data_IF_592968562568
#
_entry.id   IF_592968562568
#
_cell.length_a   1.000
_cell.length_b   1.000
_cell.length_c   1.000
_cell.angle_alpha   90.00
_cell.angle_beta   90.00
_cell.angle_gamma   90.00
#
_symmetry.space_group_name_H-M   'P 1'
#
loop_
_entity.id
_entity.type
_entity.pdbx_description
1 polymer ?
#
# COMPACT_ATOMS: atom_id res chain seq x y z
N UNK A 1 3.70 5.86 -20.83
CA UNK A 1 3.51 4.83 -19.11
C UNK A 1 2.96 5.88 -18.43
N UNK A 2 2.13 5.04 -17.16
CA UNK A 2 1.38 5.75 -16.38
C UNK A 2 1.97 4.97 -14.84
N UNK A 3 2.15 5.58 -14.00
CA UNK A 3 2.52 5.15 -13.07
C UNK A 3 1.72 5.17 -11.69
N UNK A 4 1.50 4.50 -10.34
CA UNK A 4 0.51 5.14 -9.61
C UNK A 4 1.51 4.80 -8.45
N UNK A 5 1.42 5.77 -7.38
CA UNK A 5 2.38 5.90 -6.30
C UNK A 5 1.20 5.56 -5.02
N UNK A 6 1.21 4.42 -3.59
CA UNK A 6 0.54 4.05 -3.39
C UNK A 6 1.31 4.46 -2.44
N UNK A 7 0.86 5.18 -1.47
CA UNK A 7 1.34 5.65 0.11
C UNK A 7 0.60 5.20 1.05
N UNK A 8 0.89 4.77 2.24
CA UNK A 8 0.15 3.67 3.52
C UNK A 8 0.93 3.93 4.50
N UNK A 9 0.21 4.13 5.92
CA UNK A 9 1.29 4.17 7.02
C UNK A 9 0.19 2.94 7.97
N UNK A 10 1.27 2.19 8.55
CA UNK A 10 0.60 1.09 8.91
C UNK A 10 1.56 0.49 10.69
N UNK A 11 0.73 0.07 11.59
CA UNK A 11 1.72 0.09 13.54
C UNK A 11 2.57 -0.66 12.74
N UNK A 12 3.32 -0.99 13.84
CA UNK A 12 4.55 -1.93 14.12
C UNK A 12 4.42 -2.08 15.22
N UNK A 13 3.70 -3.17 15.80
CA UNK A 13 3.34 -2.79 17.32
C UNK A 13 4.46 -3.16 17.95
N UNK A 14 5.33 -2.91 19.35
CA UNK A 14 6.36 -2.91 20.35
C UNK A 14 5.86 -3.36 21.20
N UNK A 15 6.88 -4.16 21.84
CA UNK A 15 6.53 -5.35 23.38
C UNK A 15 7.44 -5.16 24.42
N UNK A 16 8.72 -4.54 24.18
CA UNK A 16 9.77 -3.77 24.49
C UNK A 16 10.02 -2.50 24.90
N UNK A 17 11.24 -1.94 25.45
CA UNK A 17 11.42 -0.56 25.87
C UNK A 17 11.84 -0.15 24.79
N UNK A 18 11.87 0.09 23.69
CA UNK A 18 12.68 0.42 22.28
C UNK A 18 12.41 1.91 22.36
N UNK A 19 13.60 2.46 21.49
CA UNK A 19 13.84 3.72 21.50
C UNK A 19 13.03 4.18 20.76
N UNK A 20 12.41 5.27 20.30
CA UNK A 20 11.28 5.90 20.15
C UNK A 20 10.35 5.26 20.30
N UNK A 21 9.59 4.16 21.02
CA UNK A 21 7.94 4.08 21.36
C UNK A 21 7.39 4.99 21.60
N UNK A 22 6.02 5.25 21.09
CA UNK A 22 5.03 5.64 21.89
C UNK A 22 3.75 5.40 21.52
N UNK A 23 2.96 5.47 22.69
CA UNK A 23 1.52 4.90 22.24
C UNK A 23 0.90 5.90 21.87
N UNK A 24 -0.36 5.14 20.77
CA UNK A 24 -0.87 5.11 19.55
C UNK A 24 -2.46 5.27 19.79
N UNK A 25 -2.81 6.11 20.01
CA UNK A 25 -4.52 6.34 20.47
C UNK A 25 -4.95 5.56 19.39
N UNK A 26 -4.85 5.68 18.30
CA UNK A 26 -5.33 5.04 16.65
C UNK A 26 -5.31 3.60 17.05
N UNK A 27 -4.12 3.08 17.20
CA UNK A 27 -4.56 1.59 17.28
C UNK A 27 -3.92 1.14 18.34
N UNK A 28 -4.05 1.78 19.61
CA UNK A 28 -4.16 1.10 20.92
C UNK A 28 -3.18 0.41 21.25
N UNK A 29 -1.95 0.82 21.06
CA UNK A 29 -0.92 0.04 21.33
C UNK A 29 0.63 1.37 21.43
N UNK A 30 1.80 0.67 21.71
CA UNK A 30 2.43 1.16 21.65
C UNK A 30 3.37 0.60 20.46
N UNK A 31 3.74 1.65 19.54
CA UNK A 31 4.26 0.97 18.15
C UNK A 31 4.88 1.81 17.63
N UNK A 32 5.57 1.33 16.18
CA UNK A 32 6.22 2.15 15.53
C UNK A 32 5.39 2.71 14.21
N UNK A 33 5.42 3.72 13.21
CA UNK A 33 4.45 4.12 12.26
C UNK A 33 5.13 4.04 11.01
N UNK A 34 5.63 2.84 10.52
CA UNK A 34 6.73 2.44 9.13
C UNK A 34 5.64 3.51 7.87
N UNK A 35 5.97 4.30 7.08
CA UNK A 35 5.64 4.64 6.05
C UNK A 35 6.00 3.70 4.78
N UNK A 36 5.18 3.17 4.05
CA UNK A 36 5.75 2.30 2.72
C UNK A 36 5.17 3.40 1.60
N UNK A 37 5.72 2.98 0.32
CA UNK A 37 5.41 3.34 -0.63
C UNK A 37 5.50 1.77 -1.98
N UNK A 38 4.17 1.76 -2.66
CA UNK A 38 4.07 0.44 -3.89
C UNK A 38 4.02 1.06 -4.82
N UNK A 39 4.14 0.75 -6.32
CA UNK A 39 3.94 0.47 -7.13
C UNK A 39 3.30 -0.39 -8.04
N UNK A 40 1.88 -0.65 -8.08
CA UNK A 40 1.46 -1.98 -7.79
C UNK A 40 1.82 -2.81 -7.18
N UNK A 41 3.06 -4.13 -7.40
CA UNK A 41 3.73 -5.24 -6.43
C UNK A 41 4.49 -4.73 -5.95
N UNK A 42 5.13 -3.58 -6.61
CA UNK A 42 7.26 -3.07 -6.32
C UNK A 42 6.96 -2.28 -5.36
N UNK A 43 7.51 -2.93 -4.14
CA UNK A 43 7.81 -1.85 -3.22
C UNK A 43 8.91 -0.68 -3.38
N UNK A 44 9.03 0.38 -3.13
CA UNK A 44 9.98 1.53 -3.70
C UNK A 44 10.42 1.97 -2.11
N UNK A 45 9.42 1.85 -1.38
CA UNK A 45 10.15 2.81 -0.14
C UNK A 45 9.35 2.11 1.29
N UNK A 46 10.54 1.34 2.03
CA UNK A 46 9.85 0.77 3.66
C UNK A 46 10.77 2.01 4.73
N UNK A 47 9.96 3.33 5.10
CA UNK A 47 10.60 4.27 6.41
C UNK A 47 9.95 3.79 7.48
N UNK A 48 10.80 3.71 8.35
CA UNK A 48 10.71 3.39 9.81
C UNK A 48 10.19 4.68 10.28
N UNK A 49 9.47 4.91 11.55
CA UNK A 49 9.01 6.36 12.24
C UNK A 49 8.58 5.71 13.35
N UNK A 50 8.79 7.01 14.44
CA UNK A 50 8.20 7.03 15.70
C UNK A 50 6.85 6.97 15.49
N UNK A 51 5.70 6.14 16.27
CA UNK A 51 4.01 7.05 15.97
C UNK A 51 3.84 8.19 16.79
N UNK A 52 4.69 9.25 17.55
CA UNK A 52 4.58 9.99 17.59
C UNK A 52 3.98 11.36 16.71
N UNK A 53 4.40 11.10 15.46
CA UNK A 53 4.12 11.75 14.61
C UNK A 53 2.77 11.50 13.65
N UNK A 54 2.34 12.55 12.96
CA UNK A 54 1.18 12.39 11.46
C UNK A 54 1.76 11.84 10.70
N UNK A 55 1.23 10.86 10.33
CA UNK A 55 0.96 9.60 9.69
C UNK A 55 1.52 10.51 7.76
N UNK A 56 1.21 11.54 7.67
CA UNK A 56 1.79 12.51 6.07
C UNK A 56 3.61 12.60 6.72
N UNK A 57 3.55 12.72 7.84
CA UNK A 57 4.91 13.09 8.56
C UNK A 57 6.03 12.34 6.91
N UNK A 58 7.28 13.53 6.66
CA UNK A 58 8.33 12.55 5.72
C UNK A 58 7.59 11.94 4.36
N UNK A 59 6.30 12.04 4.04
CA UNK A 59 5.53 11.51 2.35
C UNK A 59 5.88 12.73 1.27
N UNK A 60 5.89 14.11 1.52
CA UNK A 60 6.25 15.20 0.84
C UNK A 60 7.51 14.76 0.27
N UNK A 61 8.78 14.89 1.19
CA UNK A 61 9.79 14.48 0.72
C UNK A 61 9.90 13.50 0.12
N UNK A 62 9.54 12.09 0.33
CA UNK A 62 9.49 10.87 0.05
C UNK A 62 9.22 11.18 -1.67
N UNK A 63 7.63 11.26 -1.59
CA UNK A 63 6.91 11.48 -3.04
C UNK A 63 7.58 12.70 -3.89
N UNK A 64 8.47 13.85 -3.72
CA UNK A 64 9.15 14.37 -4.14
C UNK A 64 10.04 13.40 -4.91
N UNK A 65 11.31 13.15 -4.05
CA UNK A 65 12.39 12.20 -3.96
C UNK A 65 11.84 11.06 -5.51
N UNK A 66 10.82 10.30 -5.13
CA UNK A 66 10.59 9.21 -6.01
C UNK A 66 10.16 10.03 -7.45
N UNK A 67 9.48 10.86 -7.13
CA UNK A 67 8.85 11.42 -8.86
C UNK A 67 9.95 12.14 -9.54
N UNK A 68 11.07 12.98 -8.71
CA UNK A 68 12.47 12.66 -9.43
C UNK A 68 13.23 11.78 -9.84
N UNK A 69 12.95 10.81 -9.41
CA UNK A 69 13.85 9.66 -9.93
C UNK A 69 13.34 8.71 -11.07
N UNK A 70 12.00 8.69 -10.60
CA UNK A 70 11.14 8.14 -11.72
C UNK A 70 10.87 8.79 -13.39
N UNK A 71 11.48 10.30 -12.94
CA UNK A 71 10.85 10.81 -14.45
C UNK A 71 12.70 11.33 -15.20
N UNK A 72 13.88 10.89 -14.30
CA UNK A 72 15.07 10.67 -14.79
C UNK A 72 15.34 9.39 -15.45
N UNK A 73 14.55 8.60 -14.97
CA UNK A 73 14.12 7.48 -16.12
C UNK A 73 13.45 7.29 -16.76
N UNK A 74 12.36 7.86 -16.89
CA UNK A 74 11.07 8.11 -18.07
C UNK A 74 10.72 9.86 -17.91
N UNK A 75 10.99 10.50 -18.45
CA UNK A 75 10.88 11.79 -19.02
C UNK A 75 9.01 12.47 -18.39
N UNK A 76 8.32 11.63 -19.39
CA UNK A 76 7.39 11.97 -19.83
C UNK A 76 6.16 10.54 -19.15
N UNK A 77 6.67 10.19 -18.15
CA UNK A 77 5.81 9.52 -17.56
C UNK A 77 4.95 10.52 -16.55
N UNK A 78 3.30 9.82 -16.67
CA UNK A 78 2.58 10.29 -16.03
C UNK A 78 2.29 9.71 -14.34
N UNK A 79 2.71 10.29 -13.47
CA UNK A 79 2.31 10.00 -12.16
C UNK A 79 1.18 9.95 -11.48
N UNK A 80 0.65 9.29 -10.82
CA UNK A 80 -0.56 9.69 -9.98
C UNK A 80 -0.10 8.93 -8.65
N UNK A 81 -0.53 10.07 -7.49
CA UNK A 81 -0.19 9.88 -6.20
C UNK A 81 -1.78 9.15 -5.76
N UNK A 82 -1.59 8.05 -5.03
CA UNK A 82 -2.57 7.77 -4.57
C UNK A 82 -2.25 7.62 -2.50
N UNK A 83 -3.55 7.61 -1.79
CA UNK A 83 -3.47 7.56 -0.20
C UNK A 83 -4.81 7.68 0.42
N UNK A 84 -4.60 7.19 1.42
CA UNK A 84 -5.83 7.09 2.65
C UNK A 84 -6.02 8.88 2.93
N UNK A 85 -6.91 9.48 3.34
CA UNK A 85 -7.41 10.43 4.28
C UNK A 85 -6.36 11.18 4.85
N UNK A 86 -5.52 10.06 5.48
CA UNK A 86 -4.25 10.91 6.31
C UNK A 86 -3.31 11.44 5.82
N UNK A 87 -3.18 11.30 4.15
CA UNK A 87 -2.26 12.19 3.20
C UNK A 87 -2.77 13.20 2.74
N UNK A 88 -4.27 13.56 2.91
CA UNK A 88 -4.98 14.50 2.25
C UNK A 88 -3.68 15.57 2.66
N UNK A 89 -3.13 16.48 2.67
CA UNK A 89 -2.54 17.35 3.46
C UNK A 89 -2.64 18.47 2.10
N UNK A 90 -2.49 19.81 2.56
CA UNK A 90 -2.63 20.93 2.29
C UNK A 90 -0.77 20.89 0.80
N UNK A 91 0.33 20.70 1.71
CA UNK A 91 1.46 20.34 1.42
C UNK A 91 1.47 19.70 0.24
N UNK A 92 1.19 18.43 0.28
CA UNK A 92 1.72 17.20 -0.61
C UNK A 92 0.62 17.86 -1.68
N UNK A 93 -1.02 18.04 -1.49
CA UNK A 93 -1.24 18.26 -2.80
C UNK A 93 -1.13 19.42 -3.92
N UNK A 94 -0.67 20.57 -3.04
CA UNK A 94 -0.16 21.29 -3.36
C UNK A 94 0.87 21.58 -4.11
N UNK A 95 1.65 20.78 -3.59
CA UNK A 95 3.19 20.46 -4.60
C UNK A 95 2.74 19.79 -5.46
N UNK A 96 1.76 18.86 -5.74
CA UNK A 96 1.50 17.55 -6.75
C UNK A 96 1.10 18.32 -7.74
N UNK A 97 0.19 19.36 -7.93
CA UNK A 97 -0.49 20.04 -8.81
C UNK A 97 0.61 21.52 -9.51
N UNK A 98 2.00 21.86 -8.51
CA UNK A 98 2.72 22.28 -8.71
C UNK A 98 4.06 21.66 -9.75
N UNK A 99 4.00 20.57 -9.59
CA UNK A 99 5.27 19.16 -9.94
C UNK A 99 4.27 18.76 -11.17
N UNK A 100 2.89 18.91 -11.93
CA UNK A 100 2.45 18.10 -12.53
C UNK A 100 1.85 16.73 -12.30
N UNK A 101 2.03 16.67 -10.76
CA UNK A 101 1.28 15.13 -10.41
C UNK A 101 0.16 14.95 -10.30
N UNK A 102 -0.20 13.89 -11.15
CA UNK A 102 -1.62 13.63 -10.55
C UNK A 102 -1.65 12.98 -9.27
N UNK A 103 -3.04 13.37 -8.50
CA UNK A 103 -3.78 12.91 -7.37
C UNK A 103 -5.21 12.14 -7.55
N UNK A 104 -5.34 11.23 -6.35
CA UNK A 104 -6.57 10.71 -5.90
C UNK A 104 -6.37 10.44 -4.57
N UNK A 105 -6.88 10.93 -3.24
CA UNK A 105 -7.06 11.03 -2.19
C UNK A 105 -7.80 10.86 -1.01
N UNK A 106 -7.98 10.28 -0.20
CA UNK A 106 -8.91 9.84 0.48
C UNK A 106 -8.98 11.55 1.30
N UNK A 107 -10.28 11.79 1.26
CA UNK A 107 -11.02 13.26 2.23
C UNK A 107 -11.66 12.74 3.56
N UNK A 108 -10.85 13.04 4.83
CA UNK A 108 -11.74 13.23 6.08
C UNK A 108 -13.04 13.89 5.82
N UNK A 109 -14.28 13.12 6.23
CA UNK A 109 -15.41 13.48 6.90
C UNK A 109 -15.66 14.59 7.24
N UNK A 110 -16.30 15.59 7.30
CA UNK A 110 -16.33 17.26 8.36
C UNK A 110 -17.64 17.50 7.68
N UNK A 111 -18.51 18.36 8.64
CA UNK A 111 -19.96 18.98 8.84
C UNK A 111 -20.41 19.63 7.49
N UNK A 112 -19.30 20.45 6.92
CA UNK A 112 -19.26 20.60 5.64
C UNK A 112 -19.60 20.10 4.43
N UNK A 113 -18.85 19.06 4.12
CA UNK A 113 -19.52 17.77 3.19
C UNK A 113 -20.25 17.12 3.87
N UNK A 114 -20.77 16.52 4.44
CA UNK A 114 -21.60 16.13 5.33
C UNK A 114 -23.03 16.97 4.90
N UNK A 115 -23.16 17.84 5.09
CA UNK A 115 -24.15 19.22 4.51
C UNK A 115 -23.84 19.24 2.68
N UNK A 116 -23.39 19.14 2.12
CA UNK A 116 -23.23 19.19 0.83
C UNK A 116 -23.96 17.92 0.14
N UNK A 117 -24.12 16.79 0.73
CA UNK A 117 -24.37 15.69 0.38
C UNK A 117 -25.93 15.27 1.09
N UNK A 118 -25.82 15.71 2.08
CA UNK A 118 -27.25 15.20 2.80
C UNK A 118 -28.98 14.98 2.23
N UNK A 119 -29.13 15.86 0.85
CA UNK A 119 -30.29 16.03 0.02
C UNK A 119 -30.05 14.22 -0.54
N UNK A 120 -29.17 13.88 -1.06
CA UNK A 120 -28.62 12.77 -1.90
C UNK A 120 -28.91 11.89 -0.47
N UNK A 121 -28.46 12.09 0.41
CA UNK A 121 -28.10 10.44 1.04
C UNK A 121 -29.87 10.44 1.81
N UNK A 122 -30.54 11.71 1.53
CA UNK A 122 -31.96 11.12 2.20
C UNK A 122 -32.76 10.43 1.01
N UNK A 123 -32.57 10.98 -0.01
CA UNK A 123 -32.89 10.29 -1.17
C UNK A 123 -32.91 8.68 -1.23
N UNK A 124 -31.36 8.44 -1.29
CA UNK A 124 -30.83 7.33 -1.54
C UNK A 124 -31.59 6.13 0.34
N UNK A 125 -31.46 7.03 1.37
CA UNK A 125 -32.68 5.97 2.32
C UNK A 125 -34.24 6.36 2.14
N UNK A 126 -34.76 7.23 1.12
CA UNK A 126 -36.51 6.94 0.80
C UNK A 126 -36.21 5.55 -0.57
N UNK A 127 -35.05 5.53 -1.21
CA UNK A 127 -34.99 4.06 -2.02
C UNK A 127 -34.65 2.71 -1.70
N UNK A 128 -34.03 2.74 -0.31
CA UNK A 128 -33.78 2.12 0.73
C UNK A 128 -34.92 1.36 1.26
N UNK A 129 -35.37 2.10 1.56
CA UNK A 129 -36.94 1.79 2.24
C UNK A 129 -37.76 1.51 1.35
N UNK A 130 -37.71 2.03 0.21
CA UNK A 130 -38.67 1.31 -0.31
C UNK A 130 -38.29 -0.20 -1.05
N UNK A 131 -36.65 -0.68 -1.38
CA UNK A 131 -36.95 -1.58 -2.26
C UNK A 131 -35.96 -2.27 -1.09
N UNK A 132 -35.87 -2.26 0.16
CA UNK A 132 -35.26 -3.12 0.95
C UNK A 132 -33.69 -3.58 0.70
N UNK A 133 -33.43 -3.02 -0.64
CA UNK A 133 -32.03 -3.30 -1.13
C UNK A 133 -31.03 -2.04 -0.65
N UNK A 134 -29.41 -2.56 -0.78
CA UNK A 134 -28.66 -1.41 -0.36
C UNK A 134 -28.77 -0.70 -2.14
N UNK A 135 -28.96 1.28 -1.45
CA UNK A 135 -28.51 2.15 -2.49
C UNK A 135 -27.19 2.62 -2.46
N UNK A 136 -26.63 3.06 -3.57
CA UNK A 136 -25.62 3.44 -3.92
C UNK A 136 -25.30 4.19 -4.76
N UNK A 137 -24.84 5.84 -4.63
CA UNK A 137 -24.67 6.50 -5.77
C UNK A 137 -23.00 7.23 -5.64
N UNK A 138 -22.67 7.26 -6.81
CA UNK A 138 -21.49 7.76 -7.24
C UNK A 138 -21.26 9.11 -7.39
N UNK A 139 -20.86 10.90 -7.18
CA UNK A 139 -21.03 11.56 -7.65
C UNK A 139 -19.89 12.97 -7.74
N UNK A 140 -19.89 13.51 -7.75
CA UNK A 140 -18.73 14.72 -7.87
C UNK A 140 -19.25 16.37 -7.28
N UNK A 141 -18.35 17.02 -6.83
CA UNK A 141 -18.96 18.32 -6.70
C UNK A 141 -17.37 19.53 -6.42
N UNK A 142 -17.30 20.79 -6.80
CA UNK A 142 -16.28 21.33 -5.99
C UNK A 142 -16.41 21.86 -4.61
N UNK A 143 -15.07 21.60 -3.73
CA UNK A 143 -14.98 21.58 -2.47
C UNK A 143 -13.99 22.59 -2.18
N UNK A 144 -13.53 23.31 -1.31
CA UNK A 144 -12.59 24.48 -0.88
C UNK A 144 -12.74 23.63 0.54
N UNK A 145 -11.70 23.18 1.42
CA UNK A 145 -11.63 23.60 2.77
C UNK A 145 -11.07 24.82 2.98
N UNK A 146 -11.09 24.95 4.14
CA UNK A 146 -10.72 26.49 5.25
C UNK A 146 -9.12 27.00 4.43
N UNK A 147 -8.05 26.09 4.78
CA UNK A 147 -6.84 25.82 4.56
C UNK A 147 -6.77 25.98 2.89
N UNK A 148 -7.41 25.19 2.37
CA UNK A 148 -7.12 25.15 0.62
C UNK A 148 -7.24 26.40 -0.17
N UNK A 149 -5.97 26.84 -0.95
CA UNK A 149 -6.16 28.18 -1.64
C UNK A 149 -7.32 28.28 -2.39
N UNK A 150 -7.83 27.30 -3.12
CA UNK A 150 -8.59 27.54 -4.80
C UNK A 150 -9.55 25.95 -4.25
N UNK A 151 -10.88 25.91 -4.76
CA UNK A 151 -11.55 24.69 -4.90
C UNK A 151 -10.51 23.39 -5.30
N UNK A 152 -11.50 22.48 -5.11
CA UNK A 152 -10.51 20.94 -5.80
C UNK A 152 -11.45 20.25 -6.41
N UNK A 153 -11.94 19.41 -7.19
CA UNK A 153 -13.12 18.45 -7.33
C UNK A 153 -12.69 17.25 -6.35
N UNK A 154 -13.90 16.95 -5.93
CA UNK A 154 -13.92 15.86 -4.79
C UNK A 154 -15.35 15.01 -4.85
N UNK A 155 -14.91 13.74 -5.64
CA UNK A 155 -15.79 12.56 -5.66
C UNK A 155 -15.97 12.21 -4.18
N UNK A 156 -17.54 12.15 -4.52
CA UNK A 156 -18.16 11.33 -3.59
C UNK A 156 -18.97 9.55 -3.63
N UNK A 157 -18.53 9.05 -2.96
CA UNK A 157 -19.62 8.03 -2.91
C UNK A 157 -20.87 7.29 -1.42
N UNK A 158 -21.39 7.24 -1.81
CA UNK A 158 -22.88 7.01 -0.81
C UNK A 158 -23.30 6.16 -0.78
N UNK A 159 -23.33 5.68 0.08
CA UNK A 159 -24.10 4.44 0.32
C UNK A 159 -25.18 4.44 1.48
N UNK A 160 -26.10 3.81 1.29
CA UNK A 160 -27.31 3.51 2.50
C UNK A 160 -27.74 1.73 2.43
N UNK A 161 -27.61 1.17 3.91
CA UNK A 161 -27.91 0.03 3.80
C UNK A 161 -28.11 -0.20 5.14
N UNK A 162 -28.21 -1.99 5.89
CA UNK A 162 -28.45 -2.43 7.46
C UNK A 162 -27.95 -1.39 8.37
N UNK A 163 -26.37 -0.68 8.19
CA UNK A 163 -25.62 0.04 9.07
C UNK A 163 -25.76 1.28 8.55
N UNK A 164 -26.83 1.93 8.23
CA UNK A 164 -27.53 3.02 7.73
C UNK A 164 -26.26 3.89 6.74
N UNK A 165 -26.08 5.19 7.08
CA UNK A 165 -25.49 5.48 5.56
C UNK A 165 -23.76 5.23 6.07
N UNK A 166 -23.08 5.46 4.80
CA UNK A 166 -21.70 5.75 4.56
C UNK A 166 -21.21 6.63 3.26
N UNK A 167 -20.71 7.79 3.47
CA UNK A 167 -20.13 8.36 2.90
C UNK A 167 -18.88 8.36 2.71
N UNK A 168 -18.33 8.11 1.29
CA UNK A 168 -16.31 8.27 1.49
C UNK A 168 -16.24 9.63 0.19
N UNK A 169 -15.48 10.23 1.04
CA UNK A 169 -14.89 11.14 -0.39
C UNK A 169 -13.56 11.18 -0.48
N UNK A 170 -13.32 11.28 -1.91
CA UNK A 170 -11.72 11.31 -2.16
C UNK A 170 -12.12 12.72 -3.30
N UNK A 171 -10.60 13.47 -3.37
CA UNK A 171 -10.22 14.73 -3.66
C UNK A 171 -9.13 14.03 -4.84
N UNK A 172 -8.81 14.97 -6.00
CA UNK A 172 -8.61 15.02 -7.33
C UNK A 172 -8.29 16.19 -7.85
N UNK A 173 -7.34 15.72 -9.21
CA UNK A 173 -7.57 16.58 -10.26
C UNK A 173 -7.12 15.93 -11.47
N UNK A 174 -7.72 14.24 -11.10
CA UNK A 174 -7.77 13.35 -12.50
C UNK A 174 -9.00 14.17 -13.21
N UNK A 175 -9.19 13.80 -14.33
CA UNK A 175 -10.32 13.94 -15.76
C UNK A 175 -11.24 12.98 -15.86
N UNK A 176 -11.73 12.44 -16.00
CA UNK A 176 -12.55 11.00 -16.20
C UNK A 176 -13.56 11.17 -15.34
N UNK A 177 -14.56 9.82 -15.65
CA UNK A 177 -15.97 9.54 -15.40
C UNK A 177 -15.73 9.40 -13.92
N UNK A 178 -16.41 9.94 -12.61
CA UNK A 178 -16.45 9.53 -11.00
C UNK A 178 -16.41 8.59 -10.62
N UNK A 179 -17.45 7.16 -10.99
CA UNK A 179 -17.34 6.14 -10.36
C UNK A 179 -16.12 5.16 -11.04
N UNK A 180 -15.78 5.38 -12.18
CA UNK A 180 -14.81 4.91 -13.01
C UNK A 180 -13.49 5.20 -11.95
N UNK A 181 -13.00 6.60 -11.74
CA UNK A 181 -11.73 7.10 -10.82
C UNK A 181 -11.65 6.51 -9.25
N UNK A 182 -13.34 6.32 -9.22
CA UNK A 182 -13.28 6.05 -7.72
C UNK A 182 -13.13 4.15 -7.31
N UNK A 183 -14.21 3.61 -8.17
CA UNK A 183 -13.73 2.13 -7.93
C UNK A 183 -12.73 1.79 -8.79
N UNK A 184 -12.44 1.63 -10.46
CA UNK A 184 -11.13 0.90 -10.46
C UNK A 184 -9.96 1.93 -10.28
N UNK A 185 -9.67 3.00 -9.95
CA UNK A 185 -8.64 3.71 -9.43
C UNK A 185 -8.48 4.01 -8.05
N UNK A 186 -9.46 4.34 -6.88
CA UNK A 186 -9.08 4.81 -5.57
C UNK A 186 -9.33 3.28 -4.81
N UNK A 187 -10.04 2.66 -4.86
CA UNK A 187 -10.42 1.27 -4.54
C UNK A 187 -9.21 0.42 -4.43
N UNK A 188 -8.46 0.53 -5.62
CA UNK A 188 -7.08 -0.29 -5.38
C UNK A 188 -6.23 0.12 -5.00
N UNK A 189 -6.45 1.53 -3.91
CA UNK A 189 -5.97 1.35 -2.97
C UNK A 189 -5.55 -0.01 -1.76
N UNK A 190 -6.88 -0.40 -1.67
CA UNK A 190 -6.58 -1.84 -1.12
C UNK A 190 -5.63 -2.96 -1.08
N UNK A 191 -4.78 -3.10 -3.00
CA UNK A 191 -3.72 -3.35 -2.55
C UNK A 191 -2.57 -3.40 -2.12
N UNK A 192 -1.88 -2.38 -1.83
CA UNK A 192 -1.32 -1.63 -1.20
C UNK A 192 -1.46 -2.25 0.25
N UNK A 193 -2.55 -2.57 1.11
CA UNK A 193 -2.76 -2.39 2.23
C UNK A 193 -2.41 -4.34 2.11
N UNK A 194 -2.89 -4.82 1.49
CA UNK A 194 -2.93 -6.14 1.12
C UNK A 194 -1.06 -6.65 1.20
N UNK A 195 -0.25 -6.24 0.33
CA UNK A 195 0.86 -6.14 0.39
C UNK A 195 2.04 -5.67 1.54
N UNK A 196 1.68 -4.80 2.21
CA UNK A 196 1.77 -4.52 3.70
C UNK A 196 1.67 -5.71 4.46
N UNK A 197 0.38 -5.87 4.41
CA UNK A 197 0.20 -7.28 5.65
C UNK A 197 1.32 -8.59 5.03
N UNK A 198 1.01 -8.74 3.83
CA UNK A 198 1.93 -9.78 3.31
C UNK A 198 3.49 -9.62 3.76
N UNK A 199 4.21 -8.07 3.72
CA UNK A 199 5.69 -8.32 4.14
C UNK A 199 5.89 -8.36 5.83
N UNK A 200 4.44 -8.14 6.24
CA UNK A 200 4.31 -7.91 7.87
C UNK A 200 3.72 -9.44 8.35
N UNK A 201 3.56 -10.21 8.10
CA UNK A 201 3.33 -11.53 8.20
C UNK A 201 4.55 -12.72 7.35
N UNK A 202 3.90 -12.49 6.48
CA UNK A 202 5.10 -13.44 5.81
C UNK A 202 6.80 -13.38 5.84
N UNK A 203 7.25 -11.92 5.82
CA UNK A 203 8.40 -11.16 6.23
C UNK A 203 9.10 -10.89 7.54
N UNK A 204 8.10 -11.15 8.13
CA UNK A 204 8.48 -10.35 9.82
C UNK A 204 8.66 -8.93 9.28
N UNK A 205 8.19 -7.76 8.65
CA UNK A 205 8.58 -6.69 8.75
C UNK A 205 7.87 -5.63 10.16
N UNK A 206 7.02 -6.39 11.06
CA UNK A 206 7.11 -6.14 12.37
C UNK A 206 7.86 -6.64 13.82
N UNK A 207 8.93 -7.28 13.17
CA UNK A 207 10.13 -7.37 14.16
C UNK A 207 10.88 -6.64 14.75
N UNK A 208 10.74 -5.43 14.77
CA UNK A 208 11.46 -4.58 15.28
C UNK A 208 11.69 -4.36 16.49
N UNK A 209 12.54 -5.36 17.30
CA UNK A 209 12.70 -6.52 18.57
C UNK A 209 13.79 -5.66 18.97
N UNK A 210 15.01 -4.51 18.64
CA UNK A 210 16.18 -4.14 18.66
C UNK A 210 15.69 -2.97 19.90
N UNK A 211 16.79 -2.82 20.44
CA UNK A 211 16.58 -1.19 21.69
C UNK A 211 16.59 -0.28 20.60
N UNK A 212 17.92 -0.04 20.07
CA UNK A 212 18.56 1.00 18.91
C UNK A 212 17.40 1.20 17.56
N UNK A 213 16.52 2.45 17.69
CA UNK A 213 16.23 2.19 16.55
C UNK A 213 16.27 2.65 15.13
N UNK A 214 17.46 3.06 15.07
CA UNK A 214 18.36 2.55 14.06
C UNK A 214 18.26 1.00 13.06
N UNK A 215 18.63 0.18 14.38
CA UNK A 215 18.72 -1.30 14.60
C UNK A 215 17.35 -1.81 13.83
N UNK A 216 16.21 -1.20 13.99
CA UNK A 216 15.13 -1.84 13.66
C UNK A 216 14.66 -1.05 12.03
N UNK A 217 15.25 -0.01 12.34
CA UNK A 217 15.36 0.53 10.53
C UNK A 217 15.64 -0.15 9.28
N UNK A 218 17.03 -0.93 9.95
CA UNK A 218 18.01 -2.10 9.13
C UNK A 218 17.25 -2.83 8.95
N UNK A 219 16.08 -4.41 10.29
CA UNK A 219 15.50 -5.00 9.83
C UNK A 219 14.43 -4.42 9.34
N UNK A 220 13.52 -3.48 9.24
CA UNK A 220 12.48 -2.94 8.21
C UNK A 220 12.96 -2.89 6.48
N UNK A 221 14.47 -2.87 6.79
CA UNK A 221 14.81 -2.52 4.94
C UNK A 221 15.25 -3.93 4.68
N UNK A 222 15.51 -4.54 5.57
CA UNK A 222 15.89 -6.93 5.18
C UNK A 222 14.68 -6.83 4.83
N UNK A 223 13.25 -7.12 5.56
CA UNK A 223 12.03 -7.58 4.96
C UNK A 223 11.49 -6.79 3.29
N UNK A 224 11.75 -5.41 3.39
CA UNK A 224 11.98 -4.83 2.30
C UNK A 224 12.41 -5.65 1.07
N UNK A 225 13.46 -5.61 1.46
CA UNK A 225 14.98 -6.72 0.22
C UNK A 225 14.31 -7.73 0.22
N UNK A 226 13.62 -8.24 0.96
CA UNK A 226 13.55 -10.03 0.88
C UNK A 226 11.58 -9.81 0.18
N UNK A 227 11.34 -8.76 0.24
CA UNK A 227 9.77 -8.70 -0.98
C UNK A 227 10.23 -8.50 -1.92
N UNK A 228 11.13 -7.40 -2.24
CA UNK A 228 11.35 -7.24 -3.78
C UNK A 228 11.97 -8.67 -4.33
N UNK A 229 13.18 -9.41 -3.62
CA UNK A 229 13.16 -10.83 -4.26
C UNK A 229 12.29 -11.70 -4.21
N UNK A 230 11.05 -11.59 -3.24
CA UNK A 230 10.07 -12.82 -3.40
C UNK A 230 9.47 -12.11 -4.88
N UNK A 231 9.14 -10.82 -5.09
CA UNK A 231 8.60 -10.28 -6.35
C UNK A 231 8.98 -10.45 -7.93
N UNK A 232 10.68 -10.66 -7.26
CA UNK A 232 11.05 -10.36 -8.42
C UNK A 232 11.31 -12.07 -9.08
N UNK A 233 11.28 -12.82 -8.25
CA UNK A 233 11.05 -14.50 -7.84
C UNK A 233 9.60 -15.26 -8.65
N UNK A 234 8.74 -14.44 -8.10
CA UNK A 234 7.37 -14.15 -8.96
C UNK A 234 7.60 -14.11 -10.24
N UNK A 235 7.86 -12.90 -10.66
CA UNK A 235 7.47 -12.41 -11.97
C UNK A 235 8.73 -12.83 -13.04
N UNK A 236 9.75 -13.75 -12.31
CA UNK A 236 10.91 -14.21 -13.58
C UNK A 236 10.60 -15.54 -13.91
N UNK A 237 10.53 -16.42 -12.99
CA UNK A 237 10.63 -17.85 -12.37
C UNK A 237 9.16 -18.28 -12.41
N UNK A 238 8.66 -17.78 -11.84
CA UNK A 238 6.61 -18.59 -11.18
C UNK A 238 5.92 -18.32 -12.19
N UNK A 239 6.35 -17.40 -13.23
CA UNK A 239 4.81 -17.34 -14.49
C UNK A 239 4.55 -18.58 -15.10
N UNK A 240 3.19 -18.93 -14.85
CA UNK A 240 2.58 -20.28 -15.40
C UNK A 240 2.77 -21.31 -14.63
N UNK A 241 3.14 -21.03 -13.13
CA UNK A 241 2.71 -22.53 -12.29
C UNK A 241 1.50 -22.07 -11.26
N UNK A 242 1.49 -22.59 -10.32
CA UNK A 242 0.32 -22.40 -9.61
C UNK A 242 0.81 -21.76 -8.53
N UNK A 243 2.12 -21.03 -8.71
CA UNK A 243 2.87 -20.28 -7.34
C UNK A 243 2.73 -18.94 -7.82
N UNK A 244 2.59 -18.59 -8.86
CA UNK A 244 2.82 -17.45 -9.26
C UNK A 244 2.16 -16.21 -8.58
N UNK A 245 0.74 -16.63 -8.31
CA UNK A 245 0.13 -15.92 -7.57
C UNK A 245 -0.16 -15.98 -5.87
N UNK A 246 0.76 -17.30 -5.44
CA UNK A 246 0.95 -17.59 -4.31
C UNK A 246 1.54 -16.78 -3.43
N UNK A 247 0.85 -16.63 -1.42
CA UNK A 247 1.48 -15.56 -0.94
C UNK A 247 2.73 -15.93 -0.36
N UNK A 248 3.71 -15.31 0.40
CA UNK A 248 4.84 -15.16 0.50
C UNK A 248 4.80 -16.04 1.67
N UNK A 249 4.13 -16.52 2.42
CA UNK A 249 4.21 -17.87 3.46
C UNK A 249 3.91 -18.87 2.61
N UNK A 250 3.24 -19.18 1.95
CA UNK A 250 3.40 -20.10 0.86
C UNK A 250 4.45 -20.20 0.21
N UNK A 251 5.03 -19.45 -0.58
CA UNK A 251 6.42 -19.78 -1.43
C UNK A 251 7.73 -19.94 -0.49
N UNK A 252 7.41 -19.46 0.75
CA UNK A 252 8.45 -20.01 1.44
C UNK A 252 8.50 -21.26 2.21
N UNK A 253 7.43 -21.75 2.69
CA UNK A 253 7.25 -23.33 3.01
C UNK A 253 7.04 -24.11 1.87
N UNK A 254 6.99 -23.97 0.40
CA UNK A 254 6.89 -24.85 -0.40
C UNK A 254 7.93 -24.83 -1.57
N UNK A 255 9.31 -23.35 -1.41
CA UNK A 255 10.03 -23.37 -2.26
C UNK A 255 11.34 -22.75 -1.18
N UNK A 256 11.02 -22.63 -0.26
CA UNK A 256 12.51 -21.76 0.63
C UNK A 256 12.96 -22.54 2.01
N UNK A 257 12.34 -23.24 2.83
CA UNK A 257 12.20 -23.84 3.82
C UNK A 257 12.37 -25.26 3.49
N UNK A 258 13.07 -25.87 2.78
CA UNK A 258 13.23 -26.96 1.96
C UNK A 258 14.56 -27.59 3.18
N UNK A 259 14.31 -29.29 3.77
CA UNK A 259 15.13 -29.58 4.18
C UNK A 259 16.33 -30.11 3.42
N UNK A 260 17.25 -30.17 3.44
CA UNK A 260 18.21 -30.62 2.31
C UNK A 260 20.20 -30.98 3.14
N UNK A 261 20.25 -32.28 2.89
CA UNK A 261 21.41 -32.38 3.46
C UNK A 261 22.89 -32.09 2.51
N UNK A 262 23.72 -31.17 2.77
CA UNK A 262 24.69 -30.44 2.23
C UNK A 262 25.98 -31.30 2.75
N UNK A 263 26.62 -31.58 1.61
CA UNK A 263 28.11 -32.16 1.76
C UNK A 263 28.60 -31.09 0.85
N UNK A 264 29.88 -30.50 1.24
CA UNK A 264 31.36 -30.19 0.91
C UNK A 264 32.51 -30.77 1.01
N UNK A 265 33.62 -30.84 -0.32
CA UNK A 265 34.71 -31.24 -0.35
C UNK A 265 35.20 -29.60 -1.12
N UNK A 266 36.68 -30.04 -1.22
CA UNK A 266 37.61 -28.50 -1.73
C UNK A 266 37.49 -27.86 -3.05
N UNK A 267 36.54 -29.16 -3.83
CA UNK A 267 35.72 -28.32 -5.29
C UNK A 267 34.21 -28.19 -5.27
N UNK A 268 33.50 -28.11 -4.42
CA UNK A 268 32.15 -28.90 -4.53
C UNK A 268 31.28 -28.84 -3.83
N UNK A 269 30.22 -27.63 -3.48
CA UNK A 269 29.12 -27.95 -2.43
C UNK A 269 27.72 -28.73 -3.43
N UNK A 270 27.35 -29.33 -2.52
CA UNK A 270 26.28 -30.90 -3.06
C UNK A 270 24.99 -30.33 -2.47
N UNK A 271 23.91 -30.02 -2.74
CA UNK A 271 22.64 -29.72 -2.22
C UNK A 271 21.79 -30.87 -2.63
N UNK A 272 21.31 -31.67 -1.34
CA UNK A 272 20.40 -33.09 -1.59
C UNK A 272 19.47 -32.70 -0.78
N UNK A 273 17.96 -32.97 -1.68
CA UNK A 273 16.81 -32.37 -1.44
C UNK A 273 15.94 -33.75 -1.12
N UNK A 274 15.06 -33.77 -0.22
CA UNK A 274 13.74 -34.84 -0.31
C UNK A 274 13.32 -35.04 -1.58
N UNK A 275 13.68 -36.41 -2.28
CA UNK A 275 12.95 -36.91 -3.67
C UNK A 275 11.81 -36.79 -3.32
N UNK A 276 10.66 -36.93 -2.64
CA UNK A 276 9.11 -37.03 -2.82
C UNK A 276 8.61 -35.69 -2.33
N UNK A 277 9.54 -34.32 -2.20
CA UNK A 277 8.81 -33.19 -2.08
C UNK A 277 7.82 -32.51 -3.59
N UNK A 278 7.27 -32.10 -3.10
CA UNK A 278 5.92 -31.68 -4.14
C UNK A 278 6.31 -30.62 -5.03
N UNK A 279 6.78 -29.63 -4.71
CA UNK A 279 7.57 -28.42 -5.49
C UNK A 279 8.46 -28.65 -6.04
N UNK A 280 8.96 -29.54 -6.38
CA UNK A 280 10.26 -30.06 -6.76
C UNK A 280 10.32 -29.76 -8.12
N UNK A 281 9.13 -30.00 -8.98
CA UNK A 281 8.91 -29.93 -10.53
C UNK A 281 9.26 -28.30 -10.82
N UNK A 282 8.61 -27.16 -9.94
CA UNK A 282 8.00 -26.04 -9.76
C UNK A 282 9.57 -24.88 -9.58
N UNK A 283 10.47 -25.89 -8.59
CA UNK A 283 11.79 -25.07 -7.91
C UNK A 283 12.77 -25.41 -9.34
N UNK A 284 12.96 -26.80 -9.96
CA UNK A 284 13.34 -27.04 -11.00
C UNK A 284 13.31 -25.97 -12.38
N UNK A 285 11.88 -25.97 -12.40
CA UNK A 285 11.64 -24.80 -13.72
C UNK A 285 12.26 -23.24 -13.14
N UNK A 286 11.96 -22.85 -11.41
CA UNK A 286 12.74 -21.45 -11.10
C UNK A 286 13.86 -21.48 -11.53
N UNK A 287 14.75 -22.09 -11.25
CA UNK A 287 16.48 -22.51 -11.18
C UNK A 287 16.77 -22.56 -12.62
N UNK A 288 15.67 -23.00 -14.22
CA UNK A 288 16.06 -22.96 -15.11
C UNK A 288 15.50 -21.56 -15.37
N UNK A 289 14.72 -20.79 -15.10
CA UNK A 289 13.86 -19.68 -15.59
C UNK A 289 15.55 -18.94 -14.89
N UNK A 290 16.14 -18.80 -13.76
CA UNK A 290 17.03 -17.86 -13.24
C UNK A 290 18.51 -17.96 -13.74
N UNK A 291 18.47 -18.97 -14.16
CA UNK A 291 19.90 -19.62 -14.82
C UNK A 291 20.19 -18.89 -16.73
N UNK A 292 18.95 -18.16 -16.93
CA UNK A 292 19.33 -17.97 -18.40
C UNK A 292 19.46 -16.53 -18.55
N UNK A 293 20.34 -15.76 -19.41
CA UNK A 293 21.09 -14.78 -19.03
C UNK A 293 19.88 -13.56 -19.59
#
# INVERSE_FOLDING_TARGET
VRIVLDLDATDDPLYGAQEGRHFHGYYDCYCYLPLYVFCGQQLLCAYLRPSRIDAARHAAAILKLLVRRLRQAWPQVRIIFRGDSGFCRRRIINWCERADVHYIVGLARNPKLEAMVEYAQLALHEQYVRTGTKQRLVAEFSYAAQSWPHERRVITRLEWGQQGHNPRFVVTNLAGEPGVLYDELYCQRGEAENRIKEAQVGLFATRTSCHVFASNQLRVLLAALAYVLIERLRALALQGTELANAQIDTLRIRLLKLAAVVTRNTRRIRLYFASNWPSAPIFAQAMRALRSP
#
